data_IF_050544118869
#
_entry.id   IF_050544118869
#
_cell.length_a   1.000
_cell.length_b   1.000
_cell.length_c   1.000
_cell.angle_alpha   90.00
_cell.angle_beta   90.00
_cell.angle_gamma   90.00
#
_symmetry.space_group_name_H-M   'P 1'
#
loop_
_entity.id
_entity.type
_entity.pdbx_description
1 polymer ?
#
# COMPACT_ATOMS: atom_id res chain seq x y z
N UNK A 1 -28.20 -28.21 -37.45
CA UNK A 1 -28.68 -27.09 -35.76
C UNK A 1 -28.01 -26.44 -35.93
N UNK A 2 -27.65 -24.99 -36.25
CA UNK A 2 -26.66 -24.26 -36.54
C UNK A 2 -27.17 -22.52 -36.35
N UNK A 3 -27.00 -22.48 -34.95
CA UNK A 3 -27.57 -20.59 -34.35
C UNK A 3 -26.63 -20.26 -34.61
N UNK A 4 -26.68 -18.97 -35.75
CA UNK A 4 -25.75 -17.73 -35.78
C UNK A 4 -26.06 -16.59 -34.53
N UNK A 5 -24.77 -16.33 -34.41
CA UNK A 5 -25.37 -14.74 -33.77
C UNK A 5 -24.22 -14.28 -34.48
N UNK A 6 -24.44 -13.11 -35.47
CA UNK A 6 -23.66 -12.11 -36.02
C UNK A 6 -22.92 -10.76 -35.52
N UNK A 7 -22.44 -10.35 -35.57
CA UNK A 7 -21.86 -9.08 -34.39
C UNK A 7 -22.49 -7.74 -34.76
N UNK A 8 -22.03 -7.18 -33.50
CA UNK A 8 -22.66 -5.39 -33.58
C UNK A 8 -20.63 -4.92 -33.56
N UNK A 9 -20.09 -4.65 -34.18
CA UNK A 9 -19.12 -3.80 -34.01
C UNK A 9 -19.24 -2.74 -35.07
N UNK A 10 -19.87 -1.55 -34.94
CA UNK A 10 -19.40 -0.15 -35.72
C UNK A 10 -20.01 0.64 -34.74
N UNK A 11 -19.28 1.37 -34.08
CA UNK A 11 -19.42 2.90 -33.77
C UNK A 11 -17.79 3.41 -33.85
N UNK A 12 -17.93 4.34 -35.10
CA UNK A 12 -16.46 5.26 -35.22
C UNK A 12 -16.06 6.29 -34.07
N UNK A 13 -15.36 6.35 -33.93
CA UNK A 13 -14.15 7.09 -33.16
C UNK A 13 -14.93 8.74 -33.55
N UNK A 14 -15.11 9.26 -32.56
CA UNK A 14 -14.75 10.97 -32.81
C UNK A 14 -14.78 11.22 -31.14
N UNK A 15 -13.32 11.10 -30.68
CA UNK A 15 -12.64 11.47 -29.40
C UNK A 15 -11.47 12.09 -29.99
N UNK A 16 -12.22 13.41 -30.13
CA UNK A 16 -10.75 14.86 -30.09
C UNK A 16 -9.56 13.78 -29.65
N UNK A 17 -8.44 13.94 -30.28
CA UNK A 17 -6.95 13.30 -30.13
C UNK A 17 -6.30 14.40 -29.10
N UNK A 18 -6.30 15.56 -29.17
CA UNK A 18 -5.92 17.11 -28.36
C UNK A 18 -5.68 16.86 -26.74
N UNK A 19 -6.25 15.56 -26.01
CA UNK A 19 -5.84 15.73 -24.64
C UNK A 19 -5.11 14.41 -24.01
N UNK A 20 -4.89 13.66 -24.69
CA UNK A 20 -4.59 12.20 -24.09
C UNK A 20 -2.85 11.62 -24.74
N UNK A 21 -2.29 12.54 -24.43
CA UNK A 21 -0.52 12.40 -24.22
C UNK A 21 0.39 13.39 -23.83
N UNK A 22 -0.11 13.53 -22.53
CA UNK A 22 1.15 13.98 -22.02
C UNK A 22 1.77 13.05 -22.10
N UNK A 23 3.37 12.71 -22.93
CA UNK A 23 4.12 11.46 -22.88
C UNK A 23 4.86 12.17 -21.07
N UNK A 24 4.98 11.37 -20.33
CA UNK A 24 5.40 11.52 -19.14
C UNK A 24 7.59 11.71 -19.58
N UNK A 25 7.27 13.13 -19.97
CA UNK A 25 8.65 13.41 -20.38
C UNK A 25 9.51 13.39 -18.69
N UNK A 26 10.62 12.86 -18.50
CA UNK A 26 11.41 12.53 -18.08
C UNK A 26 11.05 12.61 -16.24
N UNK A 27 10.38 11.38 -15.51
CA UNK A 27 11.01 10.54 -14.37
C UNK A 27 11.15 9.02 -14.42
N UNK A 28 12.85 8.78 -14.01
CA UNK A 28 13.55 7.60 -13.86
C UNK A 28 13.16 7.51 -12.56
N UNK A 29 12.77 5.96 -12.64
CA UNK A 29 12.43 5.40 -11.00
C UNK A 29 14.02 5.25 -10.05
N UNK A 30 14.64 5.48 -9.49
CA UNK A 30 15.74 4.72 -8.68
C UNK A 30 15.38 3.06 -8.25
N UNK A 31 14.47 2.65 -8.80
CA UNK A 31 13.79 1.02 -8.03
C UNK A 31 15.19 0.42 -8.61
N UNK A 32 15.62 -0.72 -7.81
CA UNK A 32 16.03 -1.76 -9.06
C UNK A 32 15.08 -3.13 -9.59
N UNK A 33 15.56 -3.15 -10.29
CA UNK A 33 14.96 -4.35 -11.14
C UNK A 33 14.02 -5.62 -9.95
N UNK A 34 13.33 -6.41 -10.34
CA UNK A 34 12.85 -7.36 -9.85
C UNK A 34 13.71 -8.47 -9.69
N UNK A 35 14.25 -9.09 -8.78
CA UNK A 35 15.07 -10.20 -8.68
C UNK A 35 14.76 -11.23 -8.63
N UNK A 36 13.78 -11.72 -8.23
CA UNK A 36 12.69 -13.09 -8.26
C UNK A 36 11.99 -13.26 -9.32
N UNK A 37 12.25 -12.27 -10.46
CA UNK A 37 10.74 -12.74 -11.62
C UNK A 37 11.19 -13.96 -12.03
N UNK A 38 12.58 -14.40 -12.28
CA UNK A 38 12.74 -15.30 -13.24
C UNK A 38 12.95 -17.02 -12.53
N UNK A 39 12.42 -16.63 -10.53
CA UNK A 39 12.37 -17.86 -10.18
C UNK A 39 11.26 -17.96 -9.47
N UNK A 40 9.93 -17.06 -9.87
CA UNK A 40 8.86 -17.60 -9.41
C UNK A 40 8.16 -17.18 -10.79
N UNK A 41 8.11 -17.23 -12.35
CA UNK A 41 7.82 -17.32 -13.35
C UNK A 41 5.96 -16.98 -13.78
N UNK A 42 5.76 -17.71 -12.76
CA UNK A 42 3.99 -18.41 -12.60
C UNK A 42 3.20 -17.31 -11.85
N UNK A 43 4.22 -16.46 -10.67
CA UNK A 43 3.36 -16.04 -9.68
C UNK A 43 3.30 -14.75 -10.30
N UNK A 44 2.88 -13.70 -9.38
CA UNK A 44 2.74 -12.11 -9.49
C UNK A 44 3.70 -11.66 -8.74
N UNK A 45 5.10 -10.92 -9.47
CA UNK A 45 6.10 -10.72 -8.91
C UNK A 45 6.40 -9.12 -9.12
N UNK A 46 7.17 -8.35 -8.40
CA UNK A 46 8.30 -7.24 -8.52
C UNK A 46 8.73 -6.69 -7.31
N UNK A 47 8.84 -5.38 -7.23
CA UNK A 47 9.84 -4.48 -6.05
C UNK A 47 8.24 -3.70 -5.39
N UNK A 48 8.50 -3.32 -4.12
CA UNK A 48 8.24 -2.08 -3.66
C UNK A 48 8.84 -1.64 -3.12
N UNK A 49 9.38 -0.20 -3.33
CA UNK A 49 10.00 0.94 -2.61
C UNK A 49 9.61 1.60 -2.20
N UNK A 50 9.76 1.95 -0.91
CA UNK A 50 9.02 3.26 -0.52
C UNK A 50 8.94 3.34 1.21
N UNK A 51 8.60 4.68 2.20
CA UNK A 51 8.26 4.27 3.17
C UNK A 51 7.07 3.78 4.24
N UNK A 52 7.98 2.64 4.88
CA UNK A 52 6.51 2.44 6.06
C UNK A 52 7.13 3.46 7.09
N UNK A 53 5.67 3.79 7.85
CA UNK A 53 5.99 4.24 9.27
C UNK A 53 4.95 3.79 9.68
N UNK A 54 4.79 4.09 11.41
CA UNK A 54 4.13 4.11 12.66
C UNK A 54 3.49 5.11 12.57
N UNK A 55 1.69 5.22 12.37
CA UNK A 55 0.91 6.29 12.75
C UNK A 55 0.22 5.73 14.24
N UNK A 56 0.88 6.39 15.69
CA UNK A 56 0.21 5.78 16.71
C UNK A 56 -0.97 6.08 17.18
N UNK A 57 -2.19 5.71 17.26
CA UNK A 57 -3.41 5.86 17.46
C UNK A 57 -3.99 5.20 19.07
N UNK A 58 -5.44 6.06 19.29
CA UNK A 58 -5.12 4.96 20.41
C UNK A 58 -5.98 4.07 20.24
N UNK A 59 -6.14 2.80 20.65
CA UNK A 59 -6.62 1.82 21.20
C UNK A 59 -8.13 1.76 20.64
N UNK A 60 -8.83 2.49 21.34
CA UNK A 60 -10.11 3.17 20.95
C UNK A 60 -10.31 3.56 20.08
N UNK A 61 -9.61 4.34 18.99
CA UNK A 61 -9.85 4.68 18.02
C UNK A 61 -9.59 3.84 16.77
N UNK A 62 -8.71 2.90 16.97
CA UNK A 62 -8.03 1.51 16.20
C UNK A 62 -9.47 1.03 16.16
N UNK A 63 -10.15 0.52 17.44
CA UNK A 63 -11.06 0.08 17.55
C UNK A 63 -12.32 0.24 16.96
N UNK A 64 -12.49 1.64 16.57
CA UNK A 64 -14.03 2.26 16.23
C UNK A 64 -13.80 2.29 14.89
N UNK A 65 -12.52 2.32 14.04
CA UNK A 65 -11.95 2.32 12.35
C UNK A 65 -12.28 0.67 11.94
N UNK A 66 -12.03 -0.01 12.77
CA UNK A 66 -11.77 -1.73 12.34
C UNK A 66 -13.19 -1.80 12.58
N UNK A 67 -13.59 -1.60 13.27
CA UNK A 67 -15.07 -1.85 14.08
C UNK A 67 -15.58 -2.96 14.87
N UNK A 68 -16.42 -3.11 15.60
CA UNK A 68 -16.83 -4.27 16.85
C UNK A 68 -16.60 -5.92 16.25
N UNK A 69 -16.39 -6.07 14.57
CA UNK A 69 -16.48 -7.28 14.49
C UNK A 69 -15.10 -7.83 14.73
N UNK A 70 -13.78 -7.31 14.88
CA UNK A 70 -12.80 -7.52 14.62
C UNK A 70 -11.86 -7.02 15.68
N UNK A 71 -11.05 -8.41 16.66
CA UNK A 71 -10.53 -7.90 17.93
C UNK A 71 -9.05 -7.73 17.13
N UNK A 72 -8.71 -7.02 18.29
CA UNK A 72 -7.22 -6.30 18.03
C UNK A 72 -6.50 -7.32 18.67
N UNK A 73 -5.53 -8.11 18.39
CA UNK A 73 -4.23 -8.65 18.72
C UNK A 73 -3.32 -8.23 19.50
N UNK A 74 -3.58 -7.24 20.76
CA UNK A 74 -2.94 -6.53 21.44
C UNK A 74 -1.48 -7.09 22.06
N UNK A 75 -1.71 -8.76 22.37
CA UNK A 75 -0.73 -9.46 22.64
C UNK A 75 0.40 -9.47 21.85
N UNK A 76 0.28 -9.62 20.59
CA UNK A 76 1.10 -9.83 19.02
C UNK A 76 1.96 -8.55 18.62
N UNK A 77 1.24 -7.65 19.29
CA UNK A 77 2.43 -6.57 18.29
C UNK A 77 2.82 -5.98 19.50
N UNK A 78 2.45 -6.21 21.37
CA UNK A 78 3.40 -5.90 21.88
C UNK A 78 4.52 -6.98 22.75
N UNK A 79 4.07 -8.02 22.16
CA UNK A 79 5.84 -8.78 21.50
C UNK A 79 6.79 -8.25 21.18
N UNK A 80 6.42 -8.10 19.60
CA UNK A 80 7.11 -7.01 19.01
C UNK A 80 7.72 -5.41 19.43
N UNK A 81 7.19 -5.11 20.11
CA UNK A 81 6.93 -3.51 20.38
C UNK A 81 6.85 -3.62 22.24
N UNK A 82 7.74 -3.87 22.85
CA UNK A 82 7.68 -4.06 24.33
C UNK A 82 7.14 -2.79 25.04
N UNK A 83 8.19 -1.73 24.57
CA UNK A 83 8.58 -0.45 24.84
C UNK A 83 6.78 0.48 23.85
N UNK A 84 6.02 -0.13 23.44
CA UNK A 84 5.23 0.44 22.81
C UNK A 84 3.67 1.08 23.34
N UNK A 85 3.62 2.49 23.86
CA UNK A 85 2.87 2.86 25.04
C UNK A 85 1.17 1.50 24.73
N UNK A 86 0.99 1.16 26.21
CA UNK A 86 -0.08 0.33 26.03
C UNK A 86 -1.98 -0.04 25.90
N UNK A 87 -1.70 1.60 25.47
CA UNK A 87 -3.18 2.46 25.34
C UNK A 87 -3.01 3.18 23.86
N UNK A 88 -1.70 2.58 22.63
CA UNK A 88 -1.64 2.58 21.78
C UNK A 88 -1.59 1.69 20.69
N UNK A 89 -2.38 1.72 19.32
CA UNK A 89 -2.33 0.93 18.70
C UNK A 89 -1.22 1.52 17.11
N UNK A 90 -0.59 0.29 16.26
CA UNK A 90 0.25 0.62 15.83
C UNK A 90 -0.28 0.78 14.92
N UNK A 91 -0.72 2.08 13.63
CA UNK A 91 -1.21 1.66 12.27
C UNK A 91 -0.72 1.97 11.15
N UNK A 92 -0.19 1.59 10.37
CA UNK A 92 1.29 1.41 9.32
C UNK A 92 0.73 2.80 8.15
N UNK A 93 0.96 3.24 7.61
CA UNK A 93 1.13 3.73 6.84
C UNK A 93 2.43 3.58 5.49
N UNK A 94 2.03 2.96 4.86
CA UNK A 94 2.33 2.65 3.37
C UNK A 94 2.10 3.95 2.14
N UNK A 95 3.66 4.17 2.31
CA UNK A 95 3.60 5.03 1.17
C UNK A 95 5.01 4.38 -0.11
N UNK A 96 3.98 4.13 -1.33
CA UNK A 96 5.35 3.29 -1.92
C UNK A 96 5.04 3.20 -3.70
N UNK A 97 5.97 2.96 -4.70
CA UNK A 97 6.49 2.60 -5.66
C UNK A 97 6.07 0.69 -5.60
N UNK A 98 5.07 0.48 -6.56
CA UNK A 98 5.37 -1.01 -7.28
C UNK A 98 5.68 -0.48 -8.46
N UNK A 99 6.95 -1.45 -8.54
CA UNK A 99 7.92 -1.00 -10.00
C UNK A 99 8.19 -3.08 -10.33
N UNK A 100 8.54 -2.89 -11.65
CA UNK A 100 8.99 -3.94 -12.33
C UNK A 100 7.72 -5.38 -12.15
N UNK A 101 6.71 -4.92 -11.59
CA UNK A 101 5.66 -6.02 -11.65
C UNK A 101 5.22 -6.57 -12.92
N UNK A 102 5.90 -8.11 -12.54
CA UNK A 102 5.38 -9.15 -13.21
C UNK A 102 4.13 -10.23 -13.42
N UNK A 103 3.39 -10.58 -14.13
CA UNK A 103 2.54 -11.98 -14.03
C UNK A 103 2.68 -12.76 -15.08
N UNK A 104 2.72 -14.23 -15.21
CA UNK A 104 3.20 -14.80 -16.12
C UNK A 104 4.12 -14.24 -17.67
N UNK A 105 4.77 -13.48 -17.48
CA UNK A 105 5.13 -12.50 -18.74
C UNK A 105 4.85 -11.02 -18.89
N UNK A 106 4.40 -11.27 -18.66
CA UNK A 106 3.04 -9.45 -18.51
C UNK A 106 3.46 -8.74 -17.73
N UNK A 107 4.32 -7.65 -18.00
CA UNK A 107 5.06 -6.51 -17.07
C UNK A 107 3.74 -5.24 -16.84
N UNK A 108 3.57 -4.94 -15.42
CA UNK A 108 2.41 -4.25 -15.76
C UNK A 108 3.16 -3.09 -15.10
N UNK A 109 2.58 -1.72 -15.32
CA UNK A 109 3.71 -0.39 -15.52
C UNK A 109 3.39 -0.06 -14.01
N UNK A 110 4.81 0.73 -14.02
CA UNK A 110 4.92 0.68 -12.17
C UNK A 110 4.01 2.52 -11.91
N UNK A 111 3.07 2.05 -10.65
CA UNK A 111 2.09 2.81 -9.95
C UNK A 111 2.68 3.12 -8.67
N UNK A 112 2.31 4.31 -8.14
CA UNK A 112 2.87 4.59 -6.64
C UNK A 112 1.26 4.34 -6.17
N UNK A 113 1.13 4.13 -4.42
CA UNK A 113 0.06 4.28 -4.03
C UNK A 113 0.08 4.22 -2.41
N UNK A 114 -0.59 4.89 -1.38
CA UNK A 114 -0.51 5.25 -0.30
C UNK A 114 -1.97 4.62 0.60
N UNK A 115 -1.84 4.58 1.25
CA UNK A 115 -2.61 3.29 2.47
C UNK A 115 -2.15 3.92 3.70
N UNK A 116 -3.00 4.18 4.83
CA UNK A 116 -3.43 3.74 6.11
C UNK A 116 -3.95 2.40 6.83
N UNK A 117 -2.91 1.35 7.26
CA UNK A 117 -3.13 -0.07 7.32
C UNK A 117 -3.44 -0.27 8.98
N UNK A 118 -4.60 -1.57 9.20
CA UNK A 118 -4.49 -1.71 10.42
C UNK A 118 -3.86 -3.15 10.72
N UNK A 119 -2.84 -3.55 11.21
CA UNK A 119 -2.17 -4.76 11.10
C UNK A 119 -3.01 -6.02 12.57
N UNK A 120 -2.63 -6.49 12.98
CA UNK A 120 -3.09 -7.29 14.09
C UNK A 120 -4.07 -7.40 14.31
N UNK A 121 -5.16 -7.93 13.60
CA UNK A 121 -6.38 -8.65 13.36
C UNK A 121 -6.91 -9.57 13.53
N UNK A 122 -7.58 -10.05 14.36
CA UNK A 122 -8.25 -11.82 14.53
C UNK A 122 -9.76 -11.81 13.36
N UNK A 123 -9.06 -11.74 12.06
CA UNK A 123 -10.44 -12.47 11.09
C UNK A 123 -10.72 -13.84 11.22
N UNK A 124 -10.14 -14.86 11.70
CA UNK A 124 -10.57 -16.06 12.37
C UNK A 124 -11.13 -16.49 13.57
N UNK A 125 -10.78 -15.42 14.21
CA UNK A 125 -11.36 -15.73 15.51
C UNK A 125 -11.16 -17.06 16.27
N UNK A 126 -9.37 -16.65 16.10
CA UNK A 126 -8.78 -17.79 16.54
C UNK A 126 -7.50 -17.05 18.18
N UNK A 127 -7.46 -15.75 18.07
CA UNK A 127 -6.66 -15.32 18.75
C UNK A 127 -5.01 -15.36 18.61
N UNK A 128 -4.75 -15.89 17.27
CA UNK A 128 -3.36 -15.72 17.03
C UNK A 128 -2.89 -15.86 15.82
N UNK A 129 -3.85 -15.76 14.65
CA UNK A 129 -3.82 -15.31 13.25
C UNK A 129 -3.81 -13.64 12.76
N UNK A 130 -2.55 -13.01 12.84
CA UNK A 130 -2.83 -12.06 12.28
C UNK A 130 -2.95 -11.38 11.15
N UNK A 131 -4.27 -10.76 11.08
CA UNK A 131 -4.34 -10.32 9.15
C UNK A 131 -4.46 -8.18 9.74
N UNK A 132 -4.32 -7.86 8.04
CA UNK A 132 -4.31 -6.03 8.06
C UNK A 132 -5.38 -6.03 7.37
N UNK A 133 -5.98 -5.18 7.95
CA UNK A 133 -7.19 -4.52 7.28
C UNK A 133 -6.72 -2.87 6.11
N UNK A 134 -6.77 -2.79 5.01
CA UNK A 134 -6.58 -2.07 4.30
C UNK A 134 -8.07 -1.93 3.64
N UNK A 135 -8.22 -0.53 4.31
CA UNK A 135 -10.07 -0.33 3.67
C UNK A 135 -9.53 0.74 2.69
N UNK A 136 -8.79 2.21 2.65
CA UNK A 136 -9.14 2.87 1.63
C UNK A 136 -7.37 3.29 1.10
N UNK A 137 -7.11 3.65 -0.17
CA UNK A 137 -6.25 3.69 -1.26
C UNK A 137 -6.11 4.52 -2.06
N UNK A 138 -5.24 5.31 -1.99
CA UNK A 138 -4.85 6.26 -3.07
C UNK A 138 -3.77 4.88 -4.28
N UNK A 139 -4.29 5.24 -5.77
CA UNK A 139 -3.09 4.75 -6.36
C UNK A 139 -3.21 5.04 -7.76
N UNK A 140 -1.80 5.45 -8.48
CA UNK A 140 -1.90 5.89 -9.46
C UNK A 140 -2.89 6.03 -10.70
N UNK A 141 -3.75 7.12 -10.98
CA UNK A 141 -5.28 7.05 -11.61
C UNK A 141 -5.02 6.61 -12.98
N UNK A 142 -4.19 6.11 -14.00
CA UNK A 142 -3.70 6.00 -14.92
C UNK A 142 -3.85 3.93 -14.74
N UNK A 143 -3.34 3.28 -13.82
CA UNK A 143 -2.99 2.28 -13.54
C UNK A 143 -3.98 1.18 -12.92
N UNK A 144 -3.26 -0.40 -14.04
CA UNK A 144 -4.31 -1.62 -13.97
C UNK A 144 -4.64 -1.47 -12.60
N UNK A 145 -3.66 -1.21 -11.59
CA UNK A 145 -3.85 -1.74 -10.16
C UNK A 145 -5.17 -0.89 -9.38
N UNK A 146 -5.64 -0.09 -10.09
CA UNK A 146 -7.01 0.28 -9.71
C UNK A 146 -8.00 -0.72 -9.53
N UNK A 147 -8.52 -1.77 -10.41
CA UNK A 147 -9.41 -2.68 -10.69
C UNK A 147 -8.84 -3.96 -9.51
N UNK A 148 -7.99 -4.11 -9.82
CA UNK A 148 -7.10 -4.83 -9.31
C UNK A 148 -7.52 -4.98 -7.62
N UNK A 149 -7.42 -4.13 -7.26
CA UNK A 149 -7.20 -3.47 -5.81
C UNK A 149 -8.70 -3.16 -5.01
N UNK A 150 -9.82 -2.70 -5.79
CA UNK A 150 -11.01 -2.62 -5.88
C UNK A 150 -11.90 -4.07 -6.08
N UNK A 151 -10.95 -5.12 -6.14
CA UNK A 151 -11.43 -6.72 -6.34
C UNK A 151 -11.74 -6.88 -4.90
N UNK A 152 -10.89 -6.48 -4.12
CA UNK A 152 -10.60 -6.66 -2.48
C UNK A 152 -11.26 -6.50 -2.22
N UNK A 153 -12.82 -5.51 -2.64
CA UNK A 153 -13.46 -4.22 -1.67
C UNK A 153 -12.66 -3.56 -1.16
N UNK A 154 -11.34 -2.91 -1.24
CA UNK A 154 -10.62 -1.72 -1.10
C UNK A 154 -11.52 -0.56 -1.45
N UNK A 155 -11.58 0.64 -1.47
CA UNK A 155 -12.17 1.99 -1.56
C UNK A 155 -10.80 2.89 -2.79
N UNK A 156 -11.04 2.63 -3.65
CA UNK A 156 -9.36 2.94 -4.54
C UNK A 156 -10.09 4.61 -5.05
N UNK A 157 -8.54 5.42 -4.58
CA UNK A 157 -9.06 6.73 -4.73
C UNK A 157 -7.49 6.80 -5.97
N UNK A 158 -8.28 7.12 -7.13
CA UNK A 158 -7.48 7.66 -8.10
C UNK A 158 -6.52 8.90 -7.43
N UNK A 159 -5.20 8.87 -7.89
CA UNK A 159 -4.24 9.92 -7.51
C UNK A 159 -3.11 10.19 -8.82
N UNK A 160 -2.79 11.37 -8.59
CA UNK A 160 -1.94 11.74 -9.28
C UNK A 160 -0.26 12.02 -7.78
N UNK A 161 0.61 11.43 -8.73
CA UNK A 161 2.07 11.52 -7.26
C UNK A 161 2.81 12.66 -7.56
N UNK A 162 3.51 13.13 -6.07
CA UNK A 162 4.88 13.88 -6.56
C UNK A 162 5.86 13.33 -5.66
N UNK A 163 6.86 12.73 -5.85
CA UNK A 163 7.46 12.70 -7.00
C UNK A 163 6.58 11.54 -7.63
N UNK A 164 6.38 11.84 -9.25
CA UNK A 164 5.08 10.84 -10.12
C UNK A 164 5.44 9.42 -10.23
N UNK A 165 7.18 8.74 -10.03
CA UNK A 165 7.50 7.92 -10.65
C UNK A 165 8.61 7.23 -9.53
N UNK A 166 8.84 8.36 -8.67
CA UNK A 166 9.63 8.08 -7.47
C UNK A 166 9.08 8.53 -6.49
N UNK A 167 8.36 7.83 -5.46
CA UNK A 167 7.73 7.92 -4.72
C UNK A 167 8.92 8.87 -3.47
N UNK A 168 10.26 8.01 -3.67
CA UNK A 168 11.46 8.42 -2.64
C UNK A 168 12.38 8.07 -3.50
N UNK A 169 12.76 8.52 -4.30
CA UNK A 169 14.13 9.50 -4.87
C UNK A 169 14.71 10.33 -3.55
N UNK A 170 15.78 10.75 -3.42
CA UNK A 170 16.57 11.70 -2.02
C UNK A 170 15.79 12.56 -1.63
N UNK A 171 14.36 12.86 -2.06
CA UNK A 171 13.07 13.96 -2.35
C UNK A 171 12.76 13.16 -0.22
N UNK A 172 12.58 14.09 0.50
CA UNK A 172 11.89 14.23 1.76
C UNK A 172 10.22 14.15 1.57
N UNK A 173 10.00 14.70 0.65
CA UNK A 173 8.14 14.66 0.31
C UNK A 173 7.72 13.76 -0.48
N UNK A 174 6.42 13.69 -0.28
CA UNK A 174 6.08 12.64 -0.65
C UNK A 174 4.33 13.53 -0.53
N UNK A 175 4.08 13.27 -1.88
CA UNK A 175 2.16 14.21 -2.13
C UNK A 175 1.35 13.47 -2.86
N UNK A 176 0.40 13.13 -2.19
CA UNK A 176 -1.17 12.11 -3.18
C UNK A 176 -1.81 13.49 -3.57
N UNK A 177 -3.01 13.53 -4.47
CA UNK A 177 -3.37 14.40 -4.73
C UNK A 177 -4.58 13.80 -5.82
N UNK A 178 -6.07 14.39 -5.78
CA UNK A 178 -7.18 13.31 -7.02
C UNK A 178 -6.71 13.61 -8.25
N UNK A 179 -6.46 12.67 -9.25
CA UNK A 179 -6.19 12.23 -10.30
C UNK A 179 -6.98 13.35 -11.41
N UNK A 180 -8.31 13.65 -10.90
CA UNK A 180 -9.30 14.66 -11.64
C UNK A 180 -9.14 15.73 -11.51
N UNK A 181 -8.92 16.23 -10.46
CA UNK A 181 -9.24 17.39 -10.14
C UNK A 181 -8.47 18.74 -10.82
N UNK A 182 -9.10 19.58 -11.91
CA UNK A 182 -8.55 20.43 -12.59
C UNK A 182 -8.60 21.51 -11.92
N UNK A 183 -7.88 22.82 -11.78
CA UNK A 183 -7.88 24.23 -11.63
C UNK A 183 -6.98 24.91 -10.10
N UNK A 184 -6.87 25.95 -10.77
CA UNK A 184 -5.47 26.71 -9.69
C UNK A 184 -5.89 27.37 -8.26
N UNK A 185 -7.47 27.37 -8.25
CA UNK A 185 -7.90 28.01 -7.06
C UNK A 185 -8.71 27.50 -5.80
N UNK A 186 -8.28 26.11 -5.96
CA UNK A 186 -8.49 25.43 -4.72
C UNK A 186 -7.37 25.29 -3.73
N UNK A 187 -8.17 25.47 -2.58
CA UNK A 187 -6.98 25.64 -1.07
C UNK A 187 -6.05 23.73 -1.56
N UNK A 188 -5.48 23.74 -2.09
CA UNK A 188 -4.51 21.76 -1.85
C UNK A 188 -5.75 20.70 -1.39
N UNK A 189 -6.66 20.47 -2.03
CA UNK A 189 -7.08 19.22 -1.57
C UNK A 189 -6.49 17.74 -1.64
N UNK A 190 -5.22 17.54 -0.35
CA UNK A 190 -4.59 17.10 -0.92
C UNK A 190 -5.33 15.64 -0.24
N UNK A 191 -5.05 14.02 -0.63
CA UNK A 191 -5.33 12.83 -0.21
C UNK A 191 -4.30 12.76 1.11
N UNK A 192 -3.05 12.94 0.89
CA UNK A 192 -1.84 12.86 1.70
C UNK A 192 -0.47 13.52 1.06
N UNK A 193 -0.07 14.27 2.41
CA UNK A 193 1.52 14.69 2.40
C UNK A 193 2.15 13.82 3.79
N UNK A 194 3.44 13.71 3.11
CA UNK A 194 4.65 13.36 3.97
C UNK A 194 5.65 13.63 3.59
N UNK A 195 6.63 13.57 4.91
CA UNK A 195 8.10 14.14 5.04
C UNK A 195 8.76 13.54 5.79
N UNK A 196 9.59 13.02 5.44
CA UNK A 196 10.60 12.09 5.59
C UNK A 196 12.05 12.46 5.76
N UNK A 197 12.87 12.37 6.51
CA UNK A 197 14.63 12.31 6.61
C UNK A 197 14.90 10.97 7.27
N UNK A 198 16.56 10.68 6.87
CA UNK A 198 16.82 9.79 7.23
C UNK A 198 17.19 10.42 8.70
N UNK A 199 17.17 9.07 10.10
CA UNK A 199 17.21 8.96 11.17
C UNK A 199 18.00 8.23 11.84
N UNK A 200 19.06 8.08 13.17
CA UNK A 200 19.62 7.60 13.55
C UNK A 200 19.19 6.77 14.46
N UNK A 201 17.92 6.72 14.45
CA UNK A 201 16.98 6.00 15.88
C UNK A 201 15.87 5.64 15.13
N UNK A 202 15.60 4.32 15.68
CA UNK A 202 13.94 4.09 15.54
C UNK A 202 13.44 3.52 16.86
N UNK A 203 12.23 3.65 17.22
CA UNK A 203 11.89 2.42 18.70
C UNK A 203 11.24 1.47 17.84
N UNK A 204 10.64 1.39 16.54
CA UNK A 204 10.47 0.40 15.62
C UNK A 204 11.48 -0.68 14.99
N UNK A 205 12.09 -1.92 15.00
CA UNK A 205 12.94 -2.78 14.52
C UNK A 205 12.40 -3.24 13.69
N UNK A 206 13.25 -3.21 12.38
CA UNK A 206 12.82 -4.06 10.85
C UNK A 206 11.46 -5.45 10.93
N UNK A 207 12.26 -6.41 12.02
CA UNK A 207 11.24 -7.46 11.89
C UNK A 207 9.51 -7.16 12.29
N UNK A 208 9.75 -5.85 13.17
CA UNK A 208 8.05 -5.32 13.44
C UNK A 208 7.69 -5.08 11.75
N UNK A 209 8.34 -4.48 11.04
CA UNK A 209 7.88 -4.29 9.77
C UNK A 209 7.91 -5.43 8.50
N UNK A 210 8.59 -6.45 8.67
CA UNK A 210 8.75 -7.53 7.94
C UNK A 210 7.12 -8.41 8.69
N UNK A 211 7.21 -8.55 9.78
CA UNK A 211 5.68 -9.03 10.52
C UNK A 211 4.82 -7.89 10.02
N UNK A 212 4.42 -7.06 9.89
CA UNK A 212 3.38 -6.30 9.42
C UNK A 212 2.56 -6.39 8.27
N UNK A 213 4.04 -6.48 6.84
CA UNK A 213 3.76 -6.35 5.69
C UNK A 213 3.80 -7.58 5.32
N UNK A 214 3.82 -8.33 5.68
CA UNK A 214 3.28 -10.28 5.59
C UNK A 214 2.47 -10.34 6.04
N UNK A 215 1.50 -9.85 6.85
CA UNK A 215 0.32 -9.95 7.17
C UNK A 215 -0.67 -10.35 6.33
N UNK A 216 -1.76 -11.24 6.01
CA UNK A 216 -2.61 -11.36 4.85
C UNK A 216 -3.48 -10.16 4.98
N UNK A 217 -4.01 -9.33 3.79
CA UNK A 217 -3.89 -8.18 3.86
C UNK A 217 -6.08 -8.27 3.52
N UNK A 218 -6.87 -7.26 3.78
CA UNK A 218 -8.23 -7.63 3.71
C UNK A 218 -8.67 -6.47 3.35
N UNK A 219 -10.41 -6.40 2.76
CA UNK A 219 -11.01 -5.21 2.99
C UNK A 219 -12.51 -5.27 3.29
N UNK A 220 -13.03 -6.49 2.15
CA UNK A 220 -13.84 -7.06 2.41
C UNK A 220 -13.92 -8.78 2.75
N UNK A 221 -13.64 -9.45 3.55
CA UNK A 221 -13.41 -10.45 3.93
C UNK A 221 -14.13 -11.65 3.00
N UNK A 222 -15.62 -11.21 2.31
CA UNK A 222 -16.20 -12.20 1.33
C UNK A 222 -15.79 -11.97 0.22
N UNK A 223 -15.26 -11.15 -0.23
CA UNK A 223 -13.61 -11.02 -1.46
C UNK A 223 -12.88 -11.74 -1.42
N UNK A 224 -12.22 -12.10 -0.10
CA UNK A 224 -11.36 -12.65 -0.49
C UNK A 224 -9.72 -12.00 0.40
N UNK A 225 -8.71 -12.38 0.65
CA UNK A 225 -7.60 -11.65 1.08
C UNK A 225 -6.82 -11.76 -0.18
N UNK A 226 -5.77 -10.80 0.08
CA UNK A 226 -4.55 -10.73 -0.25
C UNK A 226 -3.23 -10.83 0.18
N UNK A 227 -2.53 -12.09 -0.33
CA UNK A 227 -1.14 -12.32 0.68
C UNK A 227 0.20 -11.81 -0.44
N UNK A 228 0.76 -10.74 -0.33
CA UNK A 228 2.00 -9.93 -0.71
C UNK A 228 2.86 -10.44 0.24
N UNK A 229 3.56 -11.31 -0.06
CA UNK A 229 4.97 -11.73 0.85
C UNK A 229 5.92 -10.75 0.44
N UNK A 230 6.85 -10.11 1.26
CA UNK A 230 7.39 -9.59 0.89
C UNK A 230 8.59 -9.68 1.33
N UNK A 231 10.18 -9.45 0.73
CA UNK A 231 11.12 -10.14 1.00
C UNK A 231 11.91 -9.05 1.64
N UNK A 232 12.79 -9.22 2.51
CA UNK A 232 13.46 -7.44 2.87
C UNK A 232 15.07 -8.54 3.15
N UNK A 233 15.27 -9.42 2.51
CA UNK A 233 16.64 -10.30 2.19
C UNK A 233 17.00 -9.94 0.92
N UNK A 234 16.94 -9.46 0.40
CA UNK A 234 17.01 -9.89 -1.37
C UNK A 234 18.14 -8.83 -2.07
N UNK A 235 18.83 -8.42 -3.33
CA UNK A 235 19.22 -7.88 -3.57
C UNK A 235 18.99 -6.51 -3.90
N UNK A 236 17.74 -6.15 -3.88
CA UNK A 236 17.36 -5.14 -3.51
C UNK A 236 17.11 -4.45 -2.28
N UNK A 237 17.80 -5.04 -1.04
CA UNK A 237 18.20 -4.17 0.35
C UNK A 237 19.39 -4.40 0.48
N UNK A 238 20.49 -5.14 -1.04
CA UNK A 238 21.91 -4.92 -0.16
C UNK A 238 22.50 -3.40 -0.61
N UNK A 239 23.59 -3.08 -0.08
CA UNK A 239 24.67 -2.28 -0.32
C UNK A 239 24.69 -1.84 -1.83
N UNK A 240 24.43 -0.47 -2.47
CA UNK A 240 24.08 0.14 -1.42
C UNK A 240 22.73 0.81 -1.19
N UNK A 241 21.72 0.01 -1.30
CA UNK A 241 20.27 -0.07 -0.70
C UNK A 241 19.73 -0.47 0.37
N UNK A 242 20.64 -0.38 1.33
CA UNK A 242 20.09 -0.89 2.84
C UNK A 242 18.92 -0.19 3.05
N UNK A 243 18.08 -1.26 4.08
CA UNK A 243 16.72 0.06 5.09
C UNK A 243 17.42 1.03 5.70
N UNK A 244 16.63 2.07 5.56
CA UNK A 244 16.87 3.50 5.90
C UNK A 244 16.01 4.04 6.68
N UNK A 245 16.44 3.80 7.90
CA UNK A 245 15.58 4.69 9.33
C UNK A 245 15.13 5.70 8.70
N UNK A 246 13.91 6.43 9.01
CA UNK A 246 13.16 7.54 8.99
C UNK A 246 12.20 8.18 10.09
N UNK A 247 12.53 9.22 9.91
CA UNK A 247 11.68 10.60 11.09
C UNK A 247 11.12 11.66 10.64
N UNK A 248 9.55 11.76 10.17
CA UNK A 248 9.15 12.60 9.67
C UNK A 248 7.78 13.21 10.41
N UNK A 249 6.90 13.85 9.57
CA UNK A 249 5.24 14.41 9.50
C UNK A 249 4.52 13.32 8.06
N UNK A 250 3.04 13.33 9.00
CA UNK A 250 2.08 12.52 8.03
C UNK A 250 1.27 13.59 8.12
N UNK A 251 0.22 13.78 7.35
CA UNK A 251 -1.22 14.31 7.19
C UNK A 251 -1.81 13.26 6.02
N UNK A 252 -3.02 12.71 6.01
CA UNK A 252 -3.89 12.40 5.55
C UNK A 252 -5.55 12.39 5.95
N UNK A 253 -5.93 12.73 4.39
CA UNK A 253 -7.53 13.50 4.35
C UNK A 253 -8.59 12.38 5.06
N UNK A 254 -9.58 12.94 5.57
CA UNK A 254 -10.82 11.69 5.60
C UNK A 254 -10.98 10.65 5.44
N UNK A 255 -11.16 10.61 4.35
CA UNK A 255 -11.31 9.54 3.94
C UNK A 255 -10.42 7.86 4.10
N UNK A 256 -9.09 8.56 4.93
CA UNK A 256 -8.05 7.76 5.08
C UNK A 256 -7.85 7.72 6.24
N UNK A 257 -8.32 9.11 7.13
CA UNK A 257 -8.34 8.81 8.81
C UNK A 257 -9.77 9.84 8.93
N UNK A 258 -10.47 8.89 9.60
CA UNK A 258 -11.09 9.75 10.07
C UNK A 258 -11.42 10.37 11.23
N UNK A 259 -11.29 12.15 11.40
CA UNK A 259 -11.24 12.92 12.57
C UNK A 259 -11.84 13.40 13.39
N UNK A 260 -13.11 12.69 13.02
CA UNK A 260 -14.28 13.87 13.46
C UNK A 260 -14.07 14.78 13.44
N UNK A 261 -13.71 15.77 12.55
CA UNK A 261 -14.04 17.26 12.66
C UNK A 261 -13.87 17.38 11.21
N UNK A 262 -13.67 16.51 9.96
CA UNK A 262 -14.21 16.89 8.54
C UNK A 262 -12.92 17.11 8.19
N UNK A 263 -11.38 17.30 8.71
CA UNK A 263 -10.04 18.05 7.81
C UNK A 263 -8.96 17.06 8.04
N UNK A 264 -9.29 15.66 8.36
CA UNK A 264 -8.25 14.76 8.41
C UNK A 264 -7.26 15.12 9.73
N UNK A 265 -6.15 14.33 9.46
CA UNK A 265 -5.28 14.33 10.69
C UNK A 265 -3.68 14.38 10.12
N UNK A 266 -3.19 15.15 11.18
CA UNK A 266 -1.58 15.18 10.97
C UNK A 266 -1.18 14.26 12.34
N UNK A 267 0.49 13.70 12.05
CA UNK A 267 1.03 13.06 12.95
C UNK A 267 2.04 13.70 12.72
N UNK A 268 3.12 14.27 13.96
CA UNK A 268 4.61 14.35 14.00
C UNK A 268 5.19 13.43 14.41
N UNK A 269 6.43 13.89 14.05
CA UNK A 269 7.72 12.84 14.67
C UNK A 269 7.31 11.22 14.54
N UNK A 270 6.95 11.38 13.85
CA UNK A 270 6.50 9.62 12.96
C UNK A 270 7.77 8.50 12.51
N UNK A 271 8.10 7.75 12.78
CA UNK A 271 9.58 6.51 12.61
C UNK A 271 8.73 5.52 11.73
N UNK A 272 9.50 5.36 11.08
CA UNK A 272 9.44 4.44 10.27
C UNK A 272 10.75 3.81 9.11
N UNK A 273 10.63 2.81 8.21
CA UNK A 273 11.75 2.80 7.43
C UNK A 273 11.38 2.78 5.75
N UNK A 274 12.46 3.38 5.78
CA UNK A 274 12.59 3.52 3.42
C UNK A 274 13.28 1.78 3.60
N UNK A 275 12.65 1.46 2.79
CA UNK A 275 13.01 0.31 1.81
C UNK A 275 12.56 -0.21 0.71
N UNK A 276 13.24 -1.11 -0.09
CA UNK A 276 12.45 -1.71 -1.30
C UNK A 276 12.57 -2.97 -0.98
N UNK A 277 11.64 -3.65 -1.60
CA UNK A 277 11.37 -5.28 -1.21
C UNK A 277 10.63 -6.01 -2.17
N UNK A 278 11.63 -6.95 -2.63
CA UNK A 278 11.01 -8.08 -3.70
C UNK A 278 9.46 -8.34 -3.06
N UNK A 279 8.76 -8.70 -3.80
CA UNK A 279 7.38 -9.54 -3.27
C UNK A 279 7.18 -10.63 -4.35
N UNK A 280 6.09 -11.64 -4.12
CA UNK A 280 5.55 -12.61 -4.30
C UNK A 280 3.63 -12.10 -4.12
N UNK A 281 3.06 -12.13 -4.81
CA UNK A 281 1.41 -11.95 -4.28
C UNK A 281 0.36 -13.70 -4.94
N UNK A 282 -0.14 -13.65 -4.57
CA UNK A 282 -1.19 -14.86 -4.15
C UNK A 282 -2.66 -14.05 -3.72
N UNK A 283 -2.84 -14.33 -5.16
CA UNK A 283 -4.61 -13.15 -5.04
C UNK A 283 -5.49 -14.43 -5.00
N UNK A 284 -7.07 -14.02 -4.55
CA UNK A 284 -8.10 -14.54 -4.27
C UNK A 284 -8.13 -15.71 -3.64
N UNK A 285 -6.97 -15.44 -2.80
CA UNK A 285 -7.30 -16.61 -1.55
C UNK A 285 -8.48 -16.62 -0.66
N UNK A 286 -9.06 -17.32 -0.27
CA UNK A 286 -10.76 -17.87 0.58
C UNK A 286 -9.54 -17.32 1.57
N UNK A 287 -10.51 -16.16 2.25
CA UNK A 287 -9.63 -15.36 3.83
C UNK A 287 -9.79 -16.68 4.95
N UNK A 288 -10.98 -17.58 4.74
CA UNK A 288 -11.37 -18.97 5.32
C UNK A 288 -10.18 -20.14 5.38
N UNK A 289 -9.20 -20.30 4.66
CA UNK A 289 -8.47 -21.65 4.28
C UNK A 289 -7.48 -21.27 5.60
N UNK A 290 -6.84 -22.06 6.04
CA UNK A 290 -5.40 -21.93 7.13
C UNK A 290 -4.69 -21.82 6.61
N UNK A 291 -4.35 -20.04 7.18
CA UNK A 291 -2.85 -19.60 6.53
C UNK A 291 -1.65 -20.48 7.15
N UNK A 292 -1.92 -21.11 8.15
CA UNK A 292 -0.98 -22.17 8.82
C UNK A 292 -0.46 -23.29 8.51
N UNK A 293 -1.08 -23.45 7.37
CA UNK A 293 -0.52 -24.27 6.51
C UNK A 293 0.48 -24.13 5.15
N UNK A 294 0.11 -22.91 5.43
CA UNK A 294 0.83 -22.46 3.66
C UNK A 294 2.87 -21.98 4.21
N UNK A 295 3.51 -22.19 3.15
CA UNK A 295 4.96 -22.40 3.73
C UNK A 295 4.64 -20.51 3.94
N UNK A 296 5.97 -20.56 5.00
CA UNK A 296 6.51 -19.33 5.52
C UNK A 296 7.77 -18.49 5.11
#
# INVERSE_FOLDING_TARGET
>A
MLIAILPFLAAALCLNPASALQLTLGCTSQSQPNPIASTYPDQITGTINGTLAVLPITLEEAQSIVGPKYKILTAAYRELLPDFPKDMYPAIIQAVLDHDVQAGGIHIPDFSRASIEYPFLDLLNNSHTSFRLSLNQTLTGSSLGLAGSAAYGTNVYPASFDPPCDAYDHSPYFTARPFLVPSPNTTDSTYFTAFFHPADSSPYPLPFFVNVTNQPSFADPARGCDRQVRMFNTSVTEKPFEPVLVKGSVWAAEPFFPSGTGGGRAWDGVRGVRVDTAFIEYNYLPSVVRWSKMPR
#
